data_IF_138701800269
#
_entry.id   IF_138701800269
#
_cell.length_a   1.000
_cell.length_b   1.000
_cell.length_c   1.000
_cell.angle_alpha   90.00
_cell.angle_beta   90.00
_cell.angle_gamma   90.00
#
_symmetry.space_group_name_H-M   'P 1'
#
loop_
_entity.id
_entity.type
_entity.pdbx_description
1 polymer ?
#
# COMPACT_ATOMS: atom_id res chain seq x y z
N UNK A 1 -21.31 3.31 14.64
CA UNK A 1 -20.98 3.95 15.71
C UNK A 1 -19.78 3.55 16.25
N UNK A 2 -18.99 2.53 16.06
CA UNK A 2 -17.49 2.18 16.15
C UNK A 2 -16.46 2.79 15.20
N UNK A 3 -16.62 3.19 14.58
CA UNK A 3 -15.98 3.78 13.43
C UNK A 3 -15.53 5.20 13.60
N UNK A 4 -16.59 5.74 14.22
CA UNK A 4 -16.17 7.34 14.28
C UNK A 4 -15.26 7.41 15.79
N UNK A 5 -15.01 6.62 17.02
CA UNK A 5 -14.43 6.81 17.67
C UNK A 5 -12.99 6.46 17.44
N UNK A 6 -12.66 5.19 16.32
CA UNK A 6 -11.28 5.00 16.24
C UNK A 6 -10.73 6.37 15.14
N UNK A 7 -11.33 7.09 14.56
CA UNK A 7 -10.93 7.84 13.58
C UNK A 7 -10.63 9.32 14.79
N UNK A 8 -11.48 9.12 15.50
CA UNK A 8 -10.67 10.94 16.64
C UNK A 8 -9.51 10.71 17.16
N UNK A 9 -8.74 8.99 17.59
CA UNK A 9 -7.40 8.49 18.37
C UNK A 9 -6.46 8.51 17.49
N UNK A 10 -6.10 9.07 16.22
CA UNK A 10 -5.51 8.63 14.97
C UNK A 10 -5.62 9.45 14.26
N UNK A 11 -5.47 10.91 13.73
CA UNK A 11 -5.74 12.22 12.79
C UNK A 11 -4.28 12.26 12.45
N UNK A 12 -3.44 11.87 11.35
CA UNK A 12 -2.15 12.66 11.35
C UNK A 12 -2.09 13.38 9.93
N UNK A 13 -1.70 15.07 10.50
CA UNK A 13 -1.73 15.85 9.64
C UNK A 13 -0.48 16.37 9.13
N UNK A 14 -0.13 15.75 7.99
CA UNK A 14 0.86 16.49 7.44
C UNK A 14 0.85 17.76 6.19
N UNK A 15 1.96 18.42 6.88
CA UNK A 15 1.32 19.76 5.88
C UNK A 15 2.88 19.97 5.04
N UNK A 16 2.61 20.27 3.74
CA UNK A 16 3.63 20.43 2.75
C UNK A 16 3.57 22.13 2.19
N UNK A 17 4.45 22.83 2.09
CA UNK A 17 4.60 23.92 1.33
C UNK A 17 4.94 24.07 -0.10
N UNK A 18 3.46 24.77 -0.79
CA UNK A 18 3.14 24.73 -1.97
C UNK A 18 4.55 25.71 -2.91
N UNK A 19 5.48 25.31 -3.52
CA UNK A 19 6.27 26.01 -4.06
C UNK A 19 7.76 25.67 -3.58
N UNK A 20 8.43 25.38 -3.01
CA UNK A 20 9.57 25.32 -2.43
C UNK A 20 10.43 23.92 -2.31
N UNK A 21 11.11 23.79 -4.21
CA UNK A 21 12.22 23.05 -4.11
C UNK A 21 13.55 22.20 -3.27
N UNK A 22 13.54 22.65 -1.89
CA UNK A 22 14.39 22.28 -1.54
C UNK A 22 14.19 22.00 0.08
N UNK A 23 13.52 21.68 0.84
CA UNK A 23 13.32 21.13 2.14
C UNK A 23 12.12 21.09 2.36
N UNK A 24 11.55 19.93 2.13
CA UNK A 24 10.53 19.25 3.03
C UNK A 24 10.16 18.89 4.33
N UNK A 25 9.46 19.55 5.39
CA UNK A 25 9.22 18.92 6.81
C UNK A 25 7.60 18.79 6.63
N UNK A 26 7.63 17.58 6.79
CA UNK A 26 6.31 17.00 7.52
C UNK A 26 6.29 16.27 8.41
N UNK A 27 5.36 17.57 9.51
CA UNK A 27 4.97 17.01 10.47
C UNK A 27 3.82 16.03 10.89
N UNK A 28 4.09 15.41 11.64
CA UNK A 28 3.27 14.25 12.59
C UNK A 28 2.87 14.27 13.58
N UNK A 29 1.26 14.74 14.12
CA UNK A 29 0.57 15.07 15.23
C UNK A 29 0.39 13.57 15.55
N UNK A 30 1.09 12.96 16.93
CA UNK A 30 0.85 11.71 17.51
C UNK A 30 0.51 11.64 19.40
N UNK A 31 -0.92 11.64 19.36
CA UNK A 31 -1.31 12.53 20.78
C UNK A 31 -0.59 13.63 21.16
N UNK A 32 -0.86 14.69 20.73
CA UNK A 32 -0.22 16.07 21.06
C UNK A 32 1.47 16.66 20.79
N UNK A 33 1.94 15.40 20.34
CA UNK A 33 3.35 15.68 19.92
C UNK A 33 3.78 15.72 18.48
N UNK A 34 4.71 17.71 18.31
CA UNK A 34 5.23 17.61 16.96
C UNK A 34 6.27 16.50 16.56
N UNK A 35 6.19 15.44 16.13
CA UNK A 35 7.62 14.81 15.48
C UNK A 35 7.84 15.18 14.30
N UNK A 36 9.00 15.61 13.84
CA UNK A 36 9.32 15.89 12.72
C UNK A 36 9.87 14.62 11.87
N UNK A 37 9.40 14.75 10.85
CA UNK A 37 9.21 13.51 10.12
C UNK A 37 10.62 14.17 8.80
N UNK A 38 11.87 13.80 9.10
CA UNK A 38 12.70 14.63 8.06
C UNK A 38 12.62 13.38 7.50
N UNK A 39 11.85 14.15 6.12
CA UNK A 39 12.37 13.54 4.54
C UNK A 39 13.67 13.69 3.95
N UNK A 40 14.48 13.40 3.90
CA UNK A 40 16.06 13.64 3.76
C UNK A 40 15.61 13.23 2.27
N UNK A 41 15.53 13.95 1.34
CA UNK A 41 15.84 13.08 0.39
C UNK A 41 17.22 12.94 -0.09
N UNK A 42 17.57 11.77 -0.14
CA UNK A 42 19.18 11.45 -1.03
C UNK A 42 19.07 12.56 -2.50
N UNK A 43 19.89 13.19 -3.08
CA UNK A 43 20.61 13.54 -4.18
C UNK A 43 20.78 12.05 -4.88
N UNK A 44 19.72 11.46 -4.75
CA UNK A 44 20.05 10.45 -5.75
C UNK A 44 19.34 10.62 -7.24
N UNK A 45 20.72 10.42 -8.21
CA UNK A 45 20.41 10.23 -9.49
C UNK A 45 19.32 9.20 -10.17
N UNK A 46 17.92 8.84 -9.06
CA UNK A 46 16.45 8.18 -9.55
C UNK A 46 16.63 7.87 -11.09
N UNK A 47 16.95 6.36 -11.84
CA UNK A 47 16.71 6.33 -12.95
C UNK A 47 14.99 6.39 -12.91
N UNK A 48 14.44 7.69 -13.62
CA UNK A 48 13.24 7.92 -13.46
C UNK A 48 12.60 6.51 -13.57
N UNK A 49 11.97 5.76 -12.51
CA UNK A 49 11.10 4.80 -12.89
C UNK A 49 10.06 5.35 -13.04
N UNK A 50 8.85 4.75 -14.45
CA UNK A 50 7.87 5.33 -14.87
C UNK A 50 6.99 5.61 -13.91
N UNK A 51 6.12 6.72 -14.19
CA UNK A 51 4.93 7.24 -13.12
C UNK A 51 3.96 6.01 -13.41
N UNK A 52 3.67 5.56 -12.15
CA UNK A 52 2.85 4.51 -12.04
C UNK A 52 1.14 5.14 -12.76
N UNK A 53 0.82 6.46 -11.65
CA UNK A 53 -0.50 6.74 -12.02
C UNK A 53 -0.31 8.23 -12.54
N UNK A 54 -1.35 8.25 -13.72
CA UNK A 54 -1.45 10.05 -14.38
C UNK A 54 -2.65 10.23 -13.24
N UNK A 55 -2.17 11.09 -12.25
CA UNK A 55 -2.88 11.56 -10.97
C UNK A 55 -3.53 13.39 -11.57
N UNK A 56 -4.73 13.15 -10.89
CA UNK A 56 -5.88 14.18 -11.84
C UNK A 56 -6.14 14.55 -10.20
N UNK A 57 -7.31 15.84 -10.61
CA UNK A 57 -8.16 16.31 -9.28
C UNK A 57 -8.95 15.13 -8.86
N UNK A 58 -9.57 14.19 -9.57
CA UNK A 58 -10.74 13.59 -9.43
C UNK A 58 -9.93 12.36 -9.28
N UNK A 59 -8.75 11.65 -8.85
CA UNK A 59 -7.60 10.65 -8.58
C UNK A 59 -8.55 10.15 -7.16
N UNK A 60 -8.58 8.45 -7.07
CA UNK A 60 -9.38 8.13 -6.39
C UNK A 60 -8.78 6.66 -6.11
N UNK A 61 -8.71 6.31 -5.37
CA UNK A 61 -8.58 4.56 -4.97
C UNK A 61 -9.60 4.19 -4.23
N UNK A 62 -10.61 3.07 -4.62
CA UNK A 62 -11.37 2.87 -3.74
C UNK A 62 -11.51 1.09 -3.75
N UNK A 63 -11.37 0.61 -2.93
CA UNK A 63 -10.84 -1.22 -2.24
C UNK A 63 -11.75 -1.11 -1.48
N UNK A 64 -12.11 -2.52 -1.10
CA UNK A 64 -12.92 -2.59 0.35
C UNK A 64 -11.90 -2.58 1.69
N UNK A 65 -10.87 -2.61 1.11
CA UNK A 65 -9.75 -2.34 2.32
C UNK A 65 -8.94 -0.56 2.14
N UNK A 66 -9.65 0.15 1.08
CA UNK A 66 -8.97 1.10 0.98
C UNK A 66 -10.10 2.25 0.11
N UNK A 67 -10.00 3.27 0.40
CA UNK A 67 -10.99 4.30 0.16
C UNK A 67 -9.90 5.52 -0.06
N UNK A 68 -9.09 6.09 -1.11
CA UNK A 68 -7.92 7.24 -0.95
C UNK A 68 -8.76 8.37 -2.02
N UNK A 69 -8.72 9.42 -1.80
CA UNK A 69 -8.88 10.33 -2.73
C UNK A 69 -8.30 11.68 -2.42
N UNK A 70 -8.23 12.11 -3.35
CA UNK A 70 -7.46 14.09 -3.57
C UNK A 70 -8.97 14.77 -3.81
N UNK A 71 -8.70 15.99 -2.66
CA UNK A 71 -9.39 16.99 -2.85
C UNK A 71 -8.56 18.11 -3.15
N UNK A 72 -9.15 19.36 -3.88
CA UNK A 72 -8.92 20.57 -3.79
C UNK A 72 -9.91 21.46 -2.86
N UNK A 73 -9.13 22.10 -1.40
CA UNK A 73 -10.20 22.63 -0.72
C UNK A 73 -9.72 24.47 -0.61
N UNK A 74 -10.24 24.98 -1.19
CA UNK A 74 -10.48 26.17 -1.14
C UNK A 74 -9.77 27.10 0.10
N UNK A 75 -9.17 28.02 0.43
CA UNK A 75 -8.35 28.83 1.12
C UNK A 75 -7.56 28.20 1.83
N UNK A 76 -6.77 26.77 1.46
CA UNK A 76 -5.54 25.85 1.99
C UNK A 76 -4.42 26.48 1.28
N UNK A 77 -3.61 26.47 2.08
CA UNK A 77 -2.08 27.37 0.96
C UNK A 77 -1.07 25.91 1.07
N UNK A 78 -1.38 24.82 2.09
CA UNK A 78 0.05 23.49 1.73
C UNK A 78 -1.20 22.44 1.58
N UNK A 79 -0.36 21.27 0.91
CA UNK A 79 -0.90 19.90 0.96
C UNK A 79 -1.02 19.43 2.45
N UNK A 80 -2.34 19.20 2.63
CA UNK A 80 -2.36 18.17 4.15
C UNK A 80 -2.89 16.60 3.90
N UNK A 81 -2.08 15.93 4.57
CA UNK A 81 -2.49 14.23 4.33
C UNK A 81 -3.60 14.22 5.43
N UNK A 82 -4.66 13.71 5.45
CA UNK A 82 -5.87 12.63 6.62
C UNK A 82 -5.62 11.48 6.58
N UNK A 83 -5.52 10.64 7.37
CA UNK A 83 -5.30 9.60 7.05
C UNK A 83 -5.61 8.37 8.42
N UNK A 84 -6.40 7.43 7.94
CA UNK A 84 -7.41 6.76 9.34
C UNK A 84 -6.67 5.23 8.56
N UNK A 85 -6.94 4.21 9.29
CA UNK A 85 -6.96 2.90 9.02
C UNK A 85 -7.88 2.52 7.86
N UNK A 86 -7.44 2.26 6.37
CA UNK A 86 -8.96 2.31 5.24
C UNK A 86 -8.85 3.16 4.53
N UNK A 87 -8.83 4.85 5.35
CA UNK A 87 -9.47 5.97 5.05
C UNK A 87 -8.69 7.10 4.68
N UNK A 88 -7.94 7.48 3.38
CA UNK A 88 -6.90 8.47 2.87
C UNK A 88 -7.80 9.96 2.36
N UNK A 89 -7.45 11.07 3.35
CA UNK A 89 -7.84 12.12 2.17
C UNK A 89 -6.46 13.11 1.81
N UNK A 90 -5.79 13.16 1.09
CA UNK A 90 -4.60 14.03 0.34
C UNK A 90 -5.36 15.27 0.09
N UNK A 91 -5.60 16.30 0.89
CA UNK A 91 -5.82 17.94 0.56
C UNK A 91 -4.92 18.72 -0.25
N UNK A 92 -5.44 19.60 -1.02
CA UNK A 92 -4.29 20.47 -2.34
C UNK A 92 -4.95 21.63 -1.75
N UNK A 93 -4.29 22.71 -2.03
CA UNK A 93 -4.16 23.79 -2.21
C UNK A 93 -5.20 23.64 -3.99
N UNK A 94 -6.05 24.70 -4.49
CA UNK A 94 -7.05 24.94 -5.46
C UNK A 94 -5.62 25.46 -6.47
N UNK A 95 -6.10 25.16 -8.29
CA UNK A 95 -5.03 25.62 -8.59
C UNK A 95 -3.72 25.18 -9.20
N UNK A 96 -3.74 23.95 -8.59
CA UNK A 96 -2.28 22.94 -8.90
C UNK A 96 -2.52 22.95 -10.25
N UNK A 97 -0.83 22.87 -10.83
CA UNK A 97 -0.91 22.59 -11.88
C UNK A 97 -0.25 20.97 -12.18
N UNK A 98 -1.25 19.98 -12.40
CA UNK A 98 -0.90 18.43 -12.04
C UNK A 98 -0.57 18.02 -13.78
N UNK A 99 -0.47 18.91 -14.65
CA UNK A 99 0.52 18.81 -15.54
C UNK A 99 2.28 18.73 -15.83
N UNK A 100 2.55 19.38 -14.51
CA UNK A 100 4.06 19.59 -14.58
C UNK A 100 4.48 17.76 -13.72
N UNK A 101 5.65 17.84 -14.56
CA UNK A 101 6.53 16.03 -14.38
C UNK A 101 6.51 16.36 -12.93
N UNK A 102 7.59 17.07 -12.33
CA UNK A 102 7.61 17.35 -11.19
C UNK A 102 6.48 17.38 -10.22
N UNK A 103 5.65 17.54 -10.07
CA UNK A 103 3.74 17.79 -9.62
C UNK A 103 3.65 16.21 -9.56
N UNK A 104 3.61 15.26 -10.73
CA UNK A 104 3.20 13.82 -10.85
C UNK A 104 3.72 13.35 -10.49
N UNK A 105 5.31 13.36 -10.10
CA UNK A 105 6.78 13.00 -9.47
C UNK A 105 5.93 13.36 -7.57
N UNK A 106 6.02 14.09 -7.39
CA UNK A 106 5.60 14.24 -5.92
C UNK A 106 4.22 13.32 -5.52
N UNK A 107 3.51 13.87 -6.38
CA UNK A 107 2.06 13.31 -6.08
C UNK A 107 2.00 11.57 -6.23
N UNK A 108 2.78 10.97 -7.13
CA UNK A 108 3.28 9.40 -7.03
C UNK A 108 3.97 8.78 -5.96
N UNK A 109 4.87 9.51 -5.38
CA UNK A 109 5.74 9.51 -4.35
C UNK A 109 4.46 9.51 -2.99
N UNK A 110 3.82 10.80 -2.82
CA UNK A 110 2.97 10.81 -1.50
C UNK A 110 1.70 9.18 -1.51
N UNK A 111 1.43 9.08 -2.90
CA UNK A 111 0.34 7.61 -2.69
C UNK A 111 1.23 6.54 -2.10
N UNK A 112 2.31 6.14 -2.89
CA UNK A 112 3.20 5.18 -2.50
C UNK A 112 3.52 5.49 -0.78
N UNK A 113 3.49 6.00 -0.60
CA UNK A 113 4.32 5.84 1.13
C UNK A 113 3.02 6.26 1.65
N UNK A 114 1.74 6.86 1.54
CA UNK A 114 0.56 6.15 1.92
C UNK A 114 0.13 4.93 1.67
N UNK A 115 0.54 4.40 0.57
CA UNK A 115 -0.23 2.82 0.81
C UNK A 115 0.65 1.62 1.67
N UNK A 116 2.24 2.30 1.74
CA UNK A 116 2.85 1.68 2.07
C UNK A 116 2.76 1.72 4.28
N UNK A 117 2.11 3.08 4.31
CA UNK A 117 1.61 2.92 5.66
C UNK A 117 0.14 2.21 5.42
N UNK A 118 -0.97 2.59 4.63
CA UNK A 118 -2.14 1.26 5.10
C UNK A 118 -1.69 0.02 5.42
N UNK A 119 -0.79 -0.17 4.33
CA UNK A 119 -0.25 -1.67 4.35
C UNK A 119 0.03 -2.38 5.91
N UNK A 120 0.83 -1.46 6.54
CA UNK A 120 1.26 -1.64 7.91
C UNK A 120 0.18 -1.81 9.05
N UNK A 121 -0.86 -0.71 8.51
CA UNK A 121 -2.68 -0.72 9.78
C UNK A 121 -3.19 -1.33 9.10
N UNK A 122 -3.52 -1.82 7.74
CA UNK A 122 -4.99 -2.88 7.23
C UNK A 122 -4.23 -3.95 7.09
N UNK A 123 -2.78 -4.88 6.13
CA UNK A 123 -2.54 -5.43 6.00
C UNK A 123 -1.87 -6.51 6.75
N UNK A 124 -1.04 -5.70 7.52
CA UNK A 124 0.18 -6.60 8.55
C UNK A 124 -0.83 -7.52 9.75
N UNK A 125 -1.91 -6.71 10.78
CA UNK A 125 -3.14 -7.45 10.96
C UNK A 125 -3.19 -8.85 10.70
N UNK A 126 -3.49 -8.25 9.11
CA UNK A 126 -4.20 -9.19 8.42
C UNK A 126 -3.36 -10.83 7.95
N UNK A 127 -2.42 -10.54 7.97
CA UNK A 127 -0.80 -11.16 7.35
C UNK A 127 -0.60 -12.11 9.15
N UNK A 128 -0.69 -11.28 10.23
CA UNK A 128 -0.37 -12.08 11.52
C UNK A 128 -1.76 -12.84 11.59
N UNK A 129 -2.78 -12.49 11.72
CA UNK A 129 -4.04 -13.41 11.81
C UNK A 129 -4.00 -14.93 11.00
N UNK A 130 -4.14 -14.96 9.65
CA UNK A 130 -3.76 -15.81 8.52
C UNK A 130 -2.17 -16.80 9.13
N UNK A 131 -1.12 -16.09 9.44
CA UNK A 131 -0.27 -16.88 9.77
C UNK A 131 -0.38 -17.61 11.00
N UNK A 132 -1.36 -16.54 12.55
CA UNK A 132 -1.86 -17.50 13.53
C UNK A 132 -2.98 -18.45 13.27
N UNK A 133 -3.45 -18.62 12.33
CA UNK A 133 -4.84 -19.57 11.71
C UNK A 133 -3.73 -20.78 11.04
N UNK A 134 -2.83 -20.44 10.15
CA UNK A 134 -2.02 -21.44 9.95
C UNK A 134 -1.40 -22.24 10.39
N UNK A 135 -0.95 -21.76 11.44
CA UNK A 135 0.32 -21.87 12.45
C UNK A 135 1.70 -21.78 12.12
N UNK A 136 2.01 -21.27 11.23
CA UNK A 136 3.08 -21.15 11.20
C UNK A 136 3.69 -19.41 11.32
N UNK A 137 5.05 -18.89 11.60
CA UNK A 137 5.48 -17.75 11.83
C UNK A 137 6.58 -17.46 10.93
N UNK A 138 6.72 -16.13 10.80
CA UNK A 138 8.13 -15.26 10.10
C UNK A 138 8.58 -14.26 10.86
N UNK A 139 9.80 -14.50 10.48
CA UNK A 139 11.01 -13.65 11.26
C UNK A 139 10.63 -12.04 10.75
N UNK A 140 10.54 -11.45 9.74
CA UNK A 140 9.65 -9.81 9.29
C UNK A 140 9.26 -10.08 8.15
N UNK A 141 8.41 -8.77 8.51
CA UNK A 141 7.34 -8.73 7.35
C UNK A 141 7.72 -7.19 7.33
N UNK A 142 7.73 -7.21 5.47
CA UNK A 142 7.95 -5.58 5.19
C UNK A 142 6.90 -5.35 3.79
N UNK A 143 6.45 -4.29 3.74
CA UNK A 143 5.85 -3.82 2.25
C UNK A 143 7.07 -3.37 1.80
N UNK A 144 6.89 -3.39 0.54
CA UNK A 144 7.75 -2.85 -0.95
C UNK A 144 6.93 -2.44 -1.98
N UNK A 145 7.73 -1.38 -2.75
CA UNK A 145 6.78 -0.61 -3.88
C UNK A 145 7.95 -1.82 -5.19
N UNK A 146 7.11 -3.13 -5.69
CA UNK A 146 7.86 -3.55 -6.80
C UNK A 146 7.02 -3.45 -7.88
N UNK A 147 7.26 -3.96 -9.25
CA UNK A 147 6.62 -4.27 -10.04
C UNK A 147 6.89 -5.29 -10.55
N UNK A 148 7.20 -6.26 -10.11
CA UNK A 148 7.26 -7.77 -10.52
C UNK A 148 6.63 -8.81 -10.23
N UNK A 149 6.27 -8.44 -8.74
CA UNK A 149 5.69 -9.63 -7.88
C UNK A 149 4.42 -9.30 -6.46
N UNK A 150 4.05 -9.98 -6.49
CA UNK A 150 2.76 -9.25 -5.34
C UNK A 150 3.43 -9.94 -3.70
N UNK A 151 4.40 -10.32 -3.90
CA UNK A 151 4.69 -10.85 -2.48
C UNK A 151 6.06 -11.56 -2.74
N UNK A 152 6.98 -12.21 -1.77
CA UNK A 152 8.00 -13.15 -1.68
C UNK A 152 8.17 -13.60 -0.34
N UNK A 153 8.66 -14.72 0.21
CA UNK A 153 8.99 -15.30 1.07
C UNK A 153 10.95 -15.74 0.65
N UNK A 154 11.54 -15.43 1.99
CA UNK A 154 12.80 -15.90 1.62
C UNK A 154 13.26 -16.83 2.70
N UNK A 155 14.29 -17.88 2.47
CA UNK A 155 14.59 -19.05 3.29
C UNK A 155 15.32 -18.39 5.03
N UNK A 156 15.30 -17.00 5.22
CA UNK A 156 15.17 -16.86 6.44
C UNK A 156 13.93 -16.48 7.40
N UNK A 157 12.70 -16.68 6.32
CA UNK A 157 11.19 -16.48 6.89
C UNK A 157 11.04 -15.32 7.11
N UNK A 158 11.82 -14.24 6.28
CA UNK A 158 11.08 -13.14 5.83
C UNK A 158 9.92 -12.69 4.95
N UNK A 159 8.87 -12.44 4.88
CA UNK A 159 7.76 -12.13 4.21
C UNK A 159 7.91 -10.44 3.98
N UNK A 160 7.67 -10.55 2.47
CA UNK A 160 7.66 -8.80 1.85
C UNK A 160 6.18 -9.21 0.72
N UNK A 161 5.91 -8.20 1.11
CA UNK A 161 4.42 -7.80 0.30
C UNK A 161 4.31 -6.58 -0.40
N UNK A 162 3.99 -6.53 -1.69
CA UNK A 162 3.77 -5.32 -2.68
C UNK A 162 2.53 -4.27 -1.61
N UNK A 163 3.02 -2.82 -1.63
CA UNK A 163 2.12 -2.42 -1.61
C UNK A 163 0.51 -2.26 -2.45
N UNK A 164 0.58 -2.69 -3.59
CA UNK A 164 -0.25 -2.56 -4.69
C UNK A 164 -1.25 -3.45 -4.37
N UNK A 165 -0.91 -4.38 -3.47
CA UNK A 165 -2.10 -5.37 -2.76
C UNK A 165 -3.21 -4.49 -2.27
N UNK A 166 -3.56 -3.34 -1.70
CA UNK A 166 -4.36 -2.51 -1.40
C UNK A 166 -5.40 -2.53 -2.97
N UNK A 167 -4.77 -2.25 -4.27
CA UNK A 167 -5.60 -2.09 -5.29
C UNK A 167 -6.84 -3.50 -5.57
N UNK A 168 -6.01 -4.74 -5.14
CA UNK A 168 -6.63 -5.86 -5.30
C UNK A 168 -7.97 -6.27 -3.90
N UNK A 169 -8.96 -6.55 -4.72
CA UNK A 169 -10.29 -7.66 -4.07
C UNK A 169 -9.54 -8.79 -2.51
N UNK A 170 -10.35 -8.47 -1.84
CA UNK A 170 -10.02 -9.00 -0.43
C UNK A 170 -9.91 -10.46 -0.78
N UNK A 171 -10.17 -11.35 -0.70
CA UNK A 171 -10.17 -13.05 -1.16
C UNK A 171 -8.75 -12.78 -2.14
N UNK A 172 -8.40 -12.32 -3.09
CA UNK A 172 -7.22 -12.24 -3.69
C UNK A 172 -5.91 -11.29 -2.76
N UNK A 173 -6.38 -10.52 -2.10
CA UNK A 173 -5.09 -10.16 -0.96
C UNK A 173 -5.26 -11.31 0.01
N UNK A 174 -5.95 -12.36 0.60
CA UNK A 174 -6.02 -13.43 1.01
C UNK A 174 -5.32 -13.98 0.68
N UNK A 175 -5.43 -14.65 -0.53
CA UNK A 175 -5.07 -15.72 -1.19
C UNK A 175 -3.37 -15.09 -1.57
N UNK A 176 -2.79 -14.18 -1.79
CA UNK A 176 -1.51 -13.82 -1.48
C UNK A 176 -1.06 -13.84 -0.49
N UNK A 177 -1.61 -13.80 0.87
CA UNK A 177 -1.37 -13.73 2.03
C UNK A 177 -0.76 -15.18 2.37
N UNK A 178 -1.68 -15.56 1.87
CA UNK A 178 -1.76 -17.36 2.54
C UNK A 178 -0.61 -17.72 1.39
N UNK A 179 -0.41 -17.78 0.54
CA UNK A 179 0.73 -18.00 -0.57
C UNK A 179 2.14 -18.18 0.22
N UNK A 180 2.47 -16.63 0.36
CA UNK A 180 3.49 -16.17 0.65
C UNK A 180 3.75 -16.98 2.08
N UNK A 181 2.65 -16.85 2.81
CA UNK A 181 3.03 -17.82 4.29
C UNK A 181 3.13 -19.65 4.15
N UNK A 182 2.70 -19.82 3.09
CA UNK A 182 3.01 -21.31 2.74
C UNK A 182 4.06 -21.98 2.08
N UNK A 183 5.11 -20.62 1.78
CA UNK A 183 6.45 -20.31 1.77
C UNK A 183 7.23 -20.67 2.61
N UNK A 184 6.73 -20.94 3.90
CA UNK A 184 7.91 -20.68 5.20
C UNK A 184 8.07 -22.04 5.23
N UNK A 185 7.37 -23.01 4.49
CA UNK A 185 6.47 -24.03 4.62
C UNK A 185 7.35 -25.34 3.66
N UNK A 186 6.96 -24.95 2.01
CA UNK A 186 7.04 -25.21 0.75
C UNK A 186 7.60 -23.78 0.35
N UNK A 187 9.41 -24.60 -0.21
CA UNK A 187 9.51 -23.62 -1.10
C UNK A 187 8.78 -23.32 -2.50
N UNK A 188 8.92 -24.41 -3.25
CA UNK A 188 8.34 -24.82 -4.65
C UNK A 188 6.78 -25.06 -4.53
N UNK A 189 6.38 -24.59 -5.77
CA UNK A 189 4.58 -25.11 -5.88
C UNK A 189 4.81 -26.08 -6.68
N UNK A 190 4.88 -27.06 -5.70
CA UNK A 190 4.74 -28.08 -6.11
C UNK A 190 2.85 -28.62 -5.66
N UNK A 191 2.42 -29.80 -5.92
CA UNK A 191 0.98 -30.11 -4.99
C UNK A 191 1.11 -29.88 -3.66
N UNK A 192 1.95 -30.29 -3.09
CA UNK A 192 2.05 -30.31 -1.56
C UNK A 192 1.81 -28.94 -0.84
N UNK A 193 2.69 -27.83 -1.62
CA UNK A 193 2.21 -26.08 -1.80
C UNK A 193 0.90 -26.17 -1.80
N UNK A 194 0.06 -25.71 -2.61
CA UNK A 194 -1.02 -25.56 -3.28
C UNK A 194 -1.63 -26.13 -2.04
N UNK A 195 -1.60 -27.65 -1.20
CA UNK A 195 -2.42 -28.41 -0.34
C UNK A 195 -2.14 -27.38 0.84
N UNK A 196 -1.16 -26.77 0.67
CA UNK A 196 -0.32 -26.12 2.55
C UNK A 196 -1.43 -24.51 2.18
N UNK A 197 -1.81 -23.86 0.98
CA UNK A 197 -1.98 -22.80 0.61
C UNK A 197 -3.15 -23.29 1.24
N UNK A 198 -4.17 -24.16 0.75
CA UNK A 198 -6.02 -24.66 0.88
C UNK A 198 -6.58 -24.85 2.32
N UNK A 199 -5.04 -25.55 3.29
CA UNK A 199 -4.73 -25.63 4.46
C UNK A 199 -5.09 -24.43 4.98
N UNK A 200 -4.34 -23.56 5.24
CA UNK A 200 -4.19 -22.04 5.35
C UNK A 200 -5.10 -21.39 5.41
N UNK A 201 -5.86 -21.27 3.94
CA UNK A 201 -7.04 -20.86 3.53
C UNK A 201 -8.41 -21.61 4.54
N UNK A 202 -8.43 -22.84 4.62
CA UNK A 202 -9.41 -23.55 5.06
C UNK A 202 -10.54 -23.63 4.08
N UNK A 203 -10.27 -23.70 2.66
CA UNK A 203 -11.02 -24.08 1.64
C UNK A 203 -10.17 -25.17 0.78
N UNK A 204 -11.08 -26.24 0.40
CA UNK A 204 -10.13 -26.61 -0.55
C UNK A 204 -10.33 -26.52 -2.34
N UNK A 205 -9.17 -26.18 -2.77
CA UNK A 205 -9.37 -26.21 -4.04
C UNK A 205 -9.23 -24.92 -4.42
N UNK A 206 -9.49 -23.80 -3.62
CA UNK A 206 -9.01 -22.52 -3.77
C UNK A 206 -8.06 -22.21 -4.22
N UNK A 207 -6.32 -22.20 -3.44
CA UNK A 207 -5.79 -22.28 -3.96
C UNK A 207 -5.34 -21.74 -5.57
N UNK A 208 -5.95 -22.84 -6.13
CA UNK A 208 -5.35 -22.67 -7.49
C UNK A 208 -6.62 -22.36 -8.29
N UNK A 209 -7.64 -22.32 -8.04
CA UNK A 209 -9.08 -21.07 -8.26
C UNK A 209 -8.11 -20.01 -8.40
N UNK A 210 -7.40 -18.93 -7.27
CA UNK A 210 -7.32 -18.02 -6.98
C UNK A 210 -5.61 -17.59 -7.63
N UNK A 211 -5.05 -18.42 -7.75
CA UNK A 211 -3.85 -18.38 -8.68
C UNK A 211 -4.38 -18.15 -10.18
N UNK A 212 -5.29 -19.04 -10.55
CA UNK A 212 -5.59 -18.53 -12.04
C UNK A 212 -6.47 -17.06 -12.19
N UNK A 213 -6.58 -16.51 -11.13
CA UNK A 213 -7.53 -15.03 -11.05
C UNK A 213 -6.73 -14.44 -10.86
N UNK A 214 -5.50 -14.69 -10.00
CA UNK A 214 -4.23 -13.36 -9.65
C UNK A 214 -3.63 -12.93 -11.09
N UNK A 215 -3.03 -14.60 -11.98
CA UNK A 215 -2.71 -14.26 -13.01
C UNK A 215 -3.10 -13.12 -14.08
N UNK A 216 -4.75 -13.48 -13.67
CA UNK A 216 -5.75 -12.80 -14.67
C UNK A 216 -5.66 -11.59 -14.55
N UNK A 217 -5.90 -11.18 -13.33
CA UNK A 217 -5.59 -9.70 -12.84
C UNK A 217 -4.48 -8.90 -13.24
N UNK A 218 -3.20 -9.65 -12.83
CA UNK A 218 -1.97 -9.23 -13.09
C UNK A 218 -1.66 -9.29 -14.75
N UNK A 219 -1.63 -9.81 -15.23
CA UNK A 219 -1.97 -9.56 -17.07
C UNK A 219 -2.42 -8.43 -17.26
N UNK A 220 -4.19 -8.08 -16.92
CA UNK A 220 -4.82 -6.82 -17.03
C UNK A 220 -4.02 -5.68 -16.52
N UNK A 221 -3.43 -5.04 -15.64
CA UNK A 221 -2.96 -4.52 -15.08
C UNK A 221 -1.50 -4.58 -15.46
N UNK A 222 -0.55 -4.96 -16.18
CA UNK A 222 0.50 -4.93 -17.41
C UNK A 222 0.15 -4.34 -17.88
N UNK A 223 -0.98 -4.98 -18.90
CA UNK A 223 -1.65 -4.05 -20.01
C UNK A 223 -1.77 -2.42 -19.52
N UNK A 224 -2.60 -2.27 -18.51
CA UNK A 224 -2.57 -0.85 -18.70
C UNK A 224 -1.13 -0.31 -17.89
N UNK A 225 -0.60 -0.75 -17.99
CA UNK A 225 1.25 -0.42 -17.61
C UNK A 225 0.98 0.37 -15.56
N UNK A 226 0.48 -0.47 -15.27
CA UNK A 226 0.04 0.12 -13.98
C UNK A 226 0.70 -1.24 -12.92
N UNK A 227 1.20 -2.17 -13.57
CA UNK A 227 1.86 -3.45 -13.03
C UNK A 227 2.69 -3.76 -14.01
N UNK A 228 4.55 -3.82 -14.21
CA UNK A 228 5.53 -4.70 -15.00
C UNK A 228 6.04 -5.10 -13.84
#
# INVERSE_FOLDING_TARGET
MFLREVARRFSLIARFPAGAARKWHAVCCIGGKKLPLLFRAPAIHLKLRKMRFKITPDFSISTALLQFHIEEVPGLSEAQLRSAPGAVSLRLPPGLNYGLRERQEWLNRCVVEELRRQCRLVLAPRVQAWAKRGGVSFNRLTFKDVSSRWGSCSSLRNVNFNVWLLLLDEPLVDYVVCHELAHLTHLNHSAHFYAEVDRIMGILGEAVRRDRELNRVSRSLAALGRYR
#
